data_IF_536693747393
#
_entry.id   IF_536693747393
#
_cell.length_a   1.000
_cell.length_b   1.000
_cell.length_c   1.000
_cell.angle_alpha   90.00
_cell.angle_beta   90.00
_cell.angle_gamma   90.00
#
_symmetry.space_group_name_H-M   'P 1'
#
loop_
_entity.id
_entity.type
_entity.pdbx_description
1 polymer ?
#
# COMPACT_ATOMS: atom_id res chain seq x y z
N UNK A 1 13.75 -25.98 66.16
CA UNK A 1 13.71 -25.76 64.82
C UNK A 1 13.24 -25.63 64.23
N UNK A 2 13.45 -24.66 63.06
CA UNK A 2 13.05 -24.21 62.31
C UNK A 2 13.04 -24.93 61.29
N UNK A 3 10.85 -25.13 60.59
CA UNK A 3 11.60 -25.73 59.29
C UNK A 3 11.38 -24.90 58.04
N UNK A 4 12.17 -25.73 57.66
CA UNK A 4 12.47 -24.76 56.29
C UNK A 4 11.19 -25.33 55.35
N UNK A 5 11.03 -24.33 54.53
CA UNK A 5 9.59 -24.04 54.06
C UNK A 5 9.76 -25.36 52.30
N UNK A 6 8.82 -26.16 52.59
CA UNK A 6 8.70 -27.02 51.26
C UNK A 6 8.65 -26.32 50.15
N UNK A 7 9.29 -26.20 49.38
CA UNK A 7 9.63 -25.70 47.77
C UNK A 7 8.78 -26.74 46.90
N UNK A 8 7.55 -26.34 46.46
CA UNK A 8 6.70 -27.58 45.82
C UNK A 8 7.42 -27.20 43.89
N UNK A 9 8.40 -27.90 43.47
CA UNK A 9 8.23 -27.48 42.29
C UNK A 9 7.35 -27.61 41.29
N UNK A 10 7.56 -26.46 40.51
CA UNK A 10 6.84 -26.04 39.73
C UNK A 10 6.59 -27.41 38.54
N UNK A 11 5.55 -27.45 37.67
CA UNK A 11 5.22 -28.51 36.83
C UNK A 11 6.28 -28.18 35.49
N UNK A 12 6.43 -28.72 34.80
CA UNK A 12 7.30 -28.78 33.20
C UNK A 12 6.43 -27.72 32.29
N UNK A 13 4.96 -28.26 32.45
CA UNK A 13 3.65 -27.66 31.49
C UNK A 13 3.45 -26.83 31.87
N UNK A 14 3.36 -26.03 33.00
CA UNK A 14 2.95 -24.98 33.80
C UNK A 14 4.32 -24.06 33.38
N UNK A 15 5.65 -24.24 33.40
CA UNK A 15 6.60 -23.54 33.15
C UNK A 15 6.90 -23.05 31.93
N UNK A 16 6.51 -24.53 30.83
CA UNK A 16 6.37 -23.97 29.29
C UNK A 16 5.21 -22.60 28.83
N UNK A 17 3.93 -22.95 29.62
CA UNK A 17 3.06 -22.56 29.16
C UNK A 17 2.79 -21.06 29.56
N UNK A 18 3.41 -21.01 30.39
CA UNK A 18 3.94 -19.36 31.19
C UNK A 18 5.21 -18.44 30.21
N UNK A 19 6.56 -19.72 29.64
CA UNK A 19 7.11 -19.24 28.73
C UNK A 19 6.45 -18.34 27.00
N UNK A 20 5.55 -19.34 26.72
CA UNK A 20 4.75 -18.99 25.47
C UNK A 20 4.11 -18.24 25.51
N UNK A 21 3.14 -17.94 26.86
CA UNK A 21 2.27 -16.76 27.12
C UNK A 21 3.14 -15.50 27.41
N UNK A 22 4.35 -15.73 28.11
CA UNK A 22 5.28 -14.64 27.62
C UNK A 22 5.90 -13.73 26.25
N UNK A 23 6.55 -14.75 25.74
CA UNK A 23 6.50 -14.82 24.33
C UNK A 23 5.52 -14.10 23.82
N UNK A 24 4.25 -14.31 23.44
CA UNK A 24 3.35 -14.36 22.84
C UNK A 24 3.06 -12.73 23.31
N UNK A 25 3.01 -12.18 24.78
CA UNK A 25 2.64 -10.91 24.67
C UNK A 25 3.76 -9.79 24.76
N UNK A 26 4.76 -10.48 24.77
CA UNK A 26 5.80 -9.33 24.16
C UNK A 26 6.55 -9.13 22.91
N UNK A 27 5.53 -10.62 22.00
CA UNK A 27 5.95 -10.02 20.65
C UNK A 27 4.09 -9.40 20.12
N UNK A 28 3.07 -9.57 20.87
CA UNK A 28 2.11 -8.69 20.68
C UNK A 28 2.14 -7.14 20.80
N UNK A 29 2.65 -7.13 22.08
CA UNK A 29 3.06 -5.56 22.30
C UNK A 29 4.51 -5.06 21.26
N UNK A 30 5.11 -5.40 21.07
CA UNK A 30 6.29 -4.91 19.89
C UNK A 30 5.12 -4.49 18.76
N UNK A 31 4.70 -5.94 17.97
CA UNK A 31 3.73 -5.97 16.84
C UNK A 31 2.60 -5.05 17.31
N UNK A 32 2.20 -4.54 17.61
CA UNK A 32 0.90 -3.26 18.32
C UNK A 32 1.78 -1.98 18.26
N UNK A 33 3.13 -2.17 19.22
CA UNK A 33 4.42 -0.48 18.94
C UNK A 33 4.23 -0.31 16.85
N UNK A 34 4.79 -1.16 16.87
CA UNK A 34 4.82 -1.24 15.18
C UNK A 34 3.49 -1.16 14.59
N UNK A 35 2.53 -1.61 14.85
CA UNK A 35 1.39 -1.12 14.00
C UNK A 35 0.96 0.41 14.13
N UNK A 36 0.99 0.96 15.53
CA UNK A 36 0.70 2.18 15.76
C UNK A 36 1.72 3.39 15.02
N UNK A 37 3.04 3.07 14.75
CA UNK A 37 4.25 3.47 13.82
C UNK A 37 4.00 3.77 12.63
N UNK A 38 3.26 2.71 12.06
CA UNK A 38 2.85 3.19 10.27
C UNK A 38 1.84 4.11 9.79
N UNK A 39 1.40 5.26 10.92
CA UNK A 39 0.71 5.75 10.82
C UNK A 39 -0.61 5.44 10.24
N UNK A 40 -1.58 6.53 9.93
CA UNK A 40 -3.11 6.15 9.69
C UNK A 40 -3.24 5.53 8.31
N UNK A 41 -4.36 4.89 8.05
CA UNK A 41 -4.33 3.94 6.93
C UNK A 41 -5.15 2.68 7.05
N UNK A 42 -6.06 2.65 6.43
CA UNK A 42 -7.41 1.47 6.31
C UNK A 42 -7.90 1.49 7.20
N UNK A 43 -7.12 1.11 8.52
CA UNK A 43 -7.73 0.63 9.76
C UNK A 43 -7.88 1.57 10.76
N UNK A 44 -8.43 1.97 11.84
CA UNK A 44 -8.21 2.64 13.07
C UNK A 44 -6.71 2.58 13.53
N UNK A 45 -5.82 3.61 14.23
CA UNK A 45 -4.81 3.36 14.96
C UNK A 45 -4.95 3.35 16.33
N UNK A 46 -5.94 1.75 17.22
CA UNK A 46 -5.72 0.93 17.66
C UNK A 46 -6.20 -0.14 17.88
N UNK A 47 -6.16 -0.96 19.06
CA UNK A 47 -6.14 -2.43 19.46
C UNK A 47 -7.53 -2.71 18.33
N UNK A 48 -8.20 -2.67 17.79
CA UNK A 48 -9.62 -2.87 17.38
C UNK A 48 -8.82 -3.16 15.59
N UNK A 49 -8.46 -2.08 15.31
CA UNK A 49 -7.49 -1.81 13.81
C UNK A 49 -6.47 -3.05 13.63
N UNK A 50 -5.66 -2.71 14.70
CA UNK A 50 -4.58 -3.91 14.84
C UNK A 50 -4.90 -5.50 14.97
N UNK A 51 -5.97 -5.80 15.43
CA UNK A 51 -6.62 -7.21 15.67
C UNK A 51 -6.71 -7.64 13.74
N UNK A 52 -7.29 -6.38 13.30
CA UNK A 52 -8.20 -7.02 11.93
C UNK A 52 -6.53 -6.72 10.87
N UNK A 53 -6.11 -6.17 11.04
CA UNK A 53 -4.68 -6.03 10.56
C UNK A 53 -3.58 -7.51 10.64
N UNK A 54 -3.94 -7.87 11.92
CA UNK A 54 -3.07 -9.27 12.08
C UNK A 54 -4.24 -10.37 11.07
N UNK A 55 -5.45 -10.54 11.27
CA UNK A 55 -6.53 -10.62 10.33
C UNK A 55 -5.89 -10.83 8.86
N UNK A 56 -5.66 -10.00 8.41
CA UNK A 56 -5.30 -9.34 6.75
C UNK A 56 -3.66 -10.05 6.76
N UNK A 57 -2.83 -9.96 7.43
CA UNK A 57 -1.57 -10.85 7.30
C UNK A 57 -1.44 -12.45 6.85
N UNK A 58 -2.81 -13.18 7.45
CA UNK A 58 -2.60 -14.25 7.09
C UNK A 58 -3.52 -14.25 5.60
N UNK A 59 -4.05 -13.44 4.83
CA UNK A 59 -4.73 -13.31 3.51
C UNK A 59 -3.71 -12.76 2.53
N UNK A 60 -2.52 -12.16 3.26
CA UNK A 60 -1.76 -11.72 2.16
C UNK A 60 -1.09 -12.66 1.16
N UNK A 61 -0.55 -12.17 0.20
CA UNK A 61 -0.36 -12.90 -0.79
C UNK A 61 1.69 -11.91 -0.89
N UNK A 62 2.48 -12.72 -1.35
CA UNK A 62 3.83 -12.70 -1.92
C UNK A 62 3.81 -11.46 -2.58
N UNK A 63 4.37 -10.27 -2.71
CA UNK A 63 4.23 -8.89 -3.24
C UNK A 63 5.34 -8.74 -4.64
N UNK A 64 6.01 -9.22 -4.71
CA UNK A 64 7.28 -9.34 -5.69
C UNK A 64 7.46 -10.23 -6.97
N UNK A 65 6.33 -11.40 -6.97
CA UNK A 65 6.57 -12.32 -8.10
C UNK A 65 5.91 -11.13 -9.25
N UNK A 66 5.82 -11.45 -10.88
CA UNK A 66 5.59 -10.84 -11.93
C UNK A 66 4.73 -12.02 -12.60
N UNK A 67 4.55 -13.27 -11.89
CA UNK A 67 3.62 -14.61 -13.01
C UNK A 67 2.49 -13.66 -13.17
N UNK A 68 1.59 -13.35 -12.24
CA UNK A 68 0.19 -12.96 -12.13
C UNK A 68 0.28 -12.04 -13.69
N UNK A 69 0.76 -11.17 -13.30
CA UNK A 69 0.81 -10.20 -14.46
C UNK A 69 1.40 -10.56 -15.64
N UNK A 70 2.41 -11.50 -15.84
CA UNK A 70 3.05 -12.02 -17.43
C UNK A 70 1.61 -13.07 -18.03
N UNK A 71 0.73 -13.43 -17.20
CA UNK A 71 -0.07 -14.30 -17.69
C UNK A 71 -1.51 -13.34 -17.92
N UNK A 72 -1.57 -12.45 -17.41
CA UNK A 72 -2.83 -11.45 -17.57
C UNK A 72 -3.20 -10.99 -19.09
N UNK A 73 -4.35 -11.07 -19.80
CA UNK A 73 -4.51 -11.15 -20.82
C UNK A 73 -4.47 -10.26 -21.72
N UNK A 74 -4.77 -8.71 -20.85
CA UNK A 74 -3.94 -7.45 -21.02
C UNK A 74 -2.65 -7.06 -20.81
N UNK A 75 -1.63 -7.17 -22.11
CA UNK A 75 -0.62 -6.55 -22.29
C UNK A 75 -0.31 -5.35 -22.59
N UNK A 76 -1.37 -4.37 -22.71
CA UNK A 76 -1.08 -2.95 -23.07
C UNK A 76 -0.16 -2.15 -21.69
N UNK A 77 0.64 -1.47 -22.48
CA UNK A 77 1.40 -0.68 -21.62
C UNK A 77 1.51 0.89 -22.03
N UNK A 78 1.20 1.44 -20.81
CA UNK A 78 1.10 3.00 -20.67
C UNK A 78 2.49 3.41 -20.41
N UNK A 79 3.43 3.15 -20.02
CA UNK A 79 4.78 3.26 -19.44
C UNK A 79 5.76 3.33 -20.75
N UNK A 80 6.56 4.45 -20.83
CA UNK A 80 7.72 4.18 -22.02
C UNK A 80 8.92 3.44 -20.54
N UNK A 81 8.49 1.83 -20.97
CA UNK A 81 9.84 1.25 -20.33
C UNK A 81 10.82 1.52 -20.37
N UNK A 82 11.64 2.11 -21.52
CA UNK A 82 12.94 2.45 -21.93
C UNK A 82 13.21 3.39 -20.92
N UNK A 83 12.26 4.50 -20.47
CA UNK A 83 12.87 5.54 -19.52
C UNK A 83 13.13 4.86 -18.16
N UNK A 84 12.54 3.54 -17.72
CA UNK A 84 12.24 3.07 -16.36
C UNK A 84 13.70 2.06 -16.83
N UNK A 85 15.12 2.66 -15.92
CA UNK A 85 15.76 1.85 -15.77
C UNK A 85 15.74 1.09 -14.54
N UNK A 86 16.49 0.07 -14.09
CA UNK A 86 16.68 -0.30 -12.54
C UNK A 86 16.70 0.28 -11.36
N UNK A 87 16.11 0.20 -10.68
CA UNK A 87 16.00 0.85 -9.71
C UNK A 87 17.77 0.35 -8.77
N UNK A 88 18.50 1.43 -8.33
CA UNK A 88 19.37 1.07 -7.82
C UNK A 88 19.05 0.71 -6.25
N UNK A 89 19.82 -0.21 -5.67
CA UNK A 89 20.19 -0.80 -4.43
C UNK A 89 19.22 -1.54 -4.01
N UNK A 90 18.77 -2.32 -3.04
CA UNK A 90 18.11 -3.07 -2.40
C UNK A 90 16.86 -2.16 -2.74
N UNK A 91 15.47 -2.90 -2.49
CA UNK A 91 14.06 -3.26 -2.30
C UNK A 91 14.16 -2.13 -0.69
N UNK A 92 12.92 -1.61 -0.16
CA UNK A 92 12.68 -0.84 0.91
C UNK A 92 12.87 -1.77 1.29
N UNK A 93 12.65 -2.16 3.53
CA UNK A 93 11.95 -2.56 3.83
C UNK A 93 10.45 -2.23 4.06
N UNK A 94 9.57 -3.28 3.80
CA UNK A 94 8.38 -2.94 4.23
C UNK A 94 7.23 -3.32 5.90
N UNK A 95 6.77 -2.62 5.89
CA UNK A 95 5.86 -3.13 7.37
C UNK A 95 5.47 -4.57 7.52
N UNK A 96 5.42 -4.98 8.85
CA UNK A 96 4.67 -6.54 8.94
C UNK A 96 3.12 -6.28 8.17
N UNK A 97 2.54 -5.25 8.62
CA UNK A 97 0.94 -5.00 8.33
C UNK A 97 0.98 -4.97 6.79
N UNK A 98 0.21 -5.61 6.14
CA UNK A 98 -0.58 -5.34 5.25
C UNK A 98 -1.40 -4.42 4.82
N UNK A 99 -2.23 -3.87 6.45
CA UNK A 99 -2.61 -2.66 6.26
C UNK A 99 -3.07 -1.77 7.40
N UNK A 100 -1.76 -1.21 7.74
CA UNK A 100 -1.41 0.13 6.96
C UNK A 100 -0.64 -0.65 6.14
N UNK A 101 -0.47 -0.79 4.56
CA UNK A 101 0.79 -1.01 4.09
C UNK A 101 1.50 0.17 4.01
N UNK A 102 3.24 -0.06 4.42
CA UNK A 102 4.45 1.15 4.64
C UNK A 102 5.54 0.68 4.34
N UNK A 103 6.31 1.69 4.03
CA UNK A 103 7.35 2.02 3.54
C UNK A 103 8.18 2.16 5.21
N UNK A 104 8.99 1.04 5.43
CA UNK A 104 9.95 1.46 6.58
C UNK A 104 10.94 2.22 6.63
N UNK A 105 12.16 1.88 5.29
CA UNK A 105 13.61 2.25 4.90
C UNK A 105 12.92 3.43 4.06
N UNK A 106 14.93 3.69 3.64
CA UNK A 106 14.56 4.66 2.58
C UNK A 106 13.85 5.64 2.13
N UNK A 107 12.95 6.24 3.32
CA UNK A 107 12.27 7.32 3.07
C UNK A 107 12.56 8.19 2.94
N UNK A 108 12.33 8.91 1.86
CA UNK A 108 13.17 10.59 1.08
C UNK A 108 13.47 12.03 2.28
N UNK A 109 14.13 12.11 2.05
CA UNK A 109 14.57 13.37 2.54
C UNK A 109 13.09 14.35 2.31
N UNK A 110 13.26 15.80 3.38
CA UNK A 110 11.72 16.48 3.59
C UNK A 110 12.11 17.49 2.25
N UNK A 111 12.53 17.45 1.58
CA UNK A 111 12.93 17.76 0.70
C UNK A 111 12.30 17.38 -0.84
N UNK A 112 12.49 16.24 -0.76
CA UNK A 112 11.64 15.25 -2.02
C UNK A 112 10.40 15.13 -1.82
N UNK A 113 10.52 15.06 -0.79
CA UNK A 113 8.78 14.94 0.19
C UNK A 113 7.87 16.23 -0.53
N UNK A 114 8.56 17.11 -0.17
CA UNK A 114 7.41 18.14 -0.69
C UNK A 114 7.72 18.06 -2.43
N UNK A 115 8.69 17.74 -2.70
CA UNK A 115 8.86 17.89 -4.03
C UNK A 115 7.86 17.25 -5.40
N UNK A 116 7.23 16.16 -4.52
CA UNK A 116 6.43 14.63 -4.82
C UNK A 116 5.65 15.24 -4.78
N UNK A 117 5.08 16.00 -3.80
CA UNK A 117 3.45 16.73 -3.51
C UNK A 117 3.37 17.53 -4.63
N UNK A 118 4.50 18.54 -4.81
CA UNK A 118 3.94 19.63 -6.10
C UNK A 118 4.10 18.68 -7.02
N UNK A 119 4.92 17.41 -7.70
CA UNK A 119 4.46 16.84 -8.69
C UNK A 119 3.10 16.88 -8.85
N UNK A 120 2.30 16.14 -7.85
CA UNK A 120 1.28 15.54 -7.87
C UNK A 120 0.13 16.64 -8.19
N UNK A 121 0.28 17.99 -7.63
CA UNK A 121 -0.41 18.99 -7.79
C UNK A 121 -0.14 19.77 -9.01
N UNK A 122 1.02 19.85 -9.48
CA UNK A 122 1.55 19.65 -10.94
C UNK A 122 0.68 19.41 -11.79
N UNK A 123 0.79 18.02 -11.80
CA UNK A 123 0.17 17.01 -12.79
C UNK A 123 -1.55 16.74 -12.50
N UNK A 124 -2.10 16.96 -11.53
CA UNK A 124 -3.41 17.47 -11.79
C UNK A 124 -3.94 19.02 -11.76
N UNK A 125 -3.32 19.76 -12.00
CA UNK A 125 -3.41 20.93 -12.61
C UNK A 125 -3.15 20.86 -13.82
N UNK A 126 -2.44 20.64 -14.54
CA UNK A 126 -2.19 20.36 -16.03
C UNK A 126 -3.28 19.40 -16.63
N UNK A 127 -3.87 18.29 -15.97
CA UNK A 127 -4.60 17.47 -16.33
C UNK A 127 -5.52 17.59 -15.74
N UNK A 128 -6.97 19.14 -15.37
CA UNK A 128 -7.92 19.33 -14.75
C UNK A 128 -8.91 18.60 -14.73
N UNK A 129 -8.88 18.48 -16.10
CA UNK A 129 -10.06 17.90 -17.59
C UNK A 129 -10.20 16.41 -17.08
N UNK A 130 -9.29 16.21 -16.96
CA UNK A 130 -8.65 14.32 -16.64
C UNK A 130 -8.85 14.12 -15.15
N UNK A 131 -8.78 14.82 -14.22
CA UNK A 131 -7.83 14.12 -13.17
C UNK A 131 -8.65 15.65 -11.57
N UNK A 132 -8.97 14.64 -10.81
CA UNK A 132 -9.15 15.57 -9.77
C UNK A 132 -8.45 15.17 -8.54
N UNK A 133 -8.18 16.48 -7.50
CA UNK A 133 -7.23 16.02 -6.58
C UNK A 133 -7.91 16.44 -5.68
N UNK A 134 -7.82 15.32 -4.29
CA UNK A 134 -8.63 15.88 -3.61
C UNK A 134 -8.01 15.71 -1.88
N UNK A 135 -7.64 16.81 -1.36
CA UNK A 135 -7.37 16.14 0.49
C UNK A 135 -8.58 15.51 1.11
N UNK A 136 -8.90 13.94 0.81
CA UNK A 136 -9.49 13.27 1.70
C UNK A 136 -9.76 11.88 0.52
N UNK A 137 -8.60 11.17 0.79
CA UNK A 137 -8.57 9.60 0.23
C UNK A 137 -9.77 9.42 1.26
N UNK A 138 -11.06 8.51 0.93
CA UNK A 138 -11.92 7.85 1.76
C UNK A 138 -11.00 6.78 2.42
N UNK A 139 -9.81 6.68 2.26
CA UNK A 139 -9.32 5.07 2.85
C UNK A 139 -8.31 5.77 3.92
N UNK A 140 -7.46 7.00 3.63
CA UNK A 140 -6.40 7.78 4.72
C UNK A 140 -6.95 9.23 4.55
N UNK A 141 -7.42 9.93 6.23
CA UNK A 141 -8.25 11.00 6.27
C UNK A 141 -6.85 12.70 5.95
N UNK A 142 -6.14 12.38 5.10
CA UNK A 142 -5.19 13.15 5.39
C UNK A 142 -4.15 12.86 3.95
N UNK A 143 -4.34 11.84 3.27
CA UNK A 143 -3.28 11.68 2.32
C UNK A 143 -4.06 12.48 0.71
N UNK A 144 -3.58 12.58 0.40
CA UNK A 144 -3.52 13.45 -1.36
C UNK A 144 -3.15 12.06 -2.11
N UNK A 145 -5.01 12.31 -2.76
CA UNK A 145 -5.30 10.90 -3.54
C UNK A 145 -5.66 12.01 -4.96
N UNK A 146 -5.24 10.82 -6.12
CA UNK A 146 -5.87 11.63 -7.45
C UNK A 146 -6.83 10.79 -7.77
N UNK A 147 -8.19 11.12 -8.43
CA UNK A 147 -9.50 10.73 -8.89
C UNK A 147 -9.92 10.58 -10.87
N UNK A 148 -10.43 9.88 -11.21
CA UNK A 148 -10.68 10.21 -12.58
C UNK A 148 -11.81 11.18 -12.57
N UNK A 149 -11.80 12.09 -12.96
CA UNK A 149 -12.50 13.30 -13.45
C UNK A 149 -14.23 12.38 -13.59
N UNK A 150 -15.47 12.70 -12.55
CA UNK A 150 -16.99 11.36 -13.08
C UNK A 150 -17.42 11.68 -14.42
N UNK A 151 -16.65 12.21 -15.56
CA UNK A 151 -17.41 12.41 -17.06
C UNK A 151 -16.33 11.47 -17.60
N UNK A 152 -15.39 11.41 -16.73
CA UNK A 152 -14.33 10.42 -17.95
C UNK A 152 -14.85 9.11 -18.06
N UNK A 153 -14.83 8.30 -18.92
CA UNK A 153 -14.75 6.98 -19.44
C UNK A 153 -13.95 6.01 -18.67
N UNK A 154 -13.95 5.50 -17.72
CA UNK A 154 -12.99 4.77 -16.88
C UNK A 154 -13.02 3.29 -16.96
N UNK A 155 -12.07 3.29 -17.52
CA UNK A 155 -11.57 1.52 -17.25
C UNK A 155 -12.73 0.83 -16.19
N UNK A 156 -12.72 -0.57 -15.99
CA UNK A 156 -13.43 -1.60 -15.03
C UNK A 156 -12.93 -1.36 -13.70
N UNK A 157 -11.69 -1.53 -13.63
CA UNK A 157 -11.01 -1.41 -12.58
C UNK A 157 -10.99 -0.29 -11.81
N UNK A 158 -11.22 0.94 -12.53
CA UNK A 158 -11.49 2.57 -11.84
C UNK A 158 -13.12 2.81 -11.37
N UNK A 159 -14.19 1.81 -11.90
CA UNK A 159 -15.58 1.91 -11.73
C UNK A 159 -15.64 0.54 -10.00
N UNK A 160 -14.64 -0.11 -10.16
CA UNK A 160 -14.79 -1.21 -8.91
C UNK A 160 -14.04 0.01 -7.67
N UNK A 161 -12.87 0.55 -8.32
CA UNK A 161 -11.77 1.28 -6.97
C UNK A 161 -12.37 2.65 -6.77
N UNK A 162 -13.50 3.08 -6.76
CA UNK A 162 -14.10 4.53 -6.49
C UNK A 162 -12.87 5.48 -7.27
N UNK A 163 -12.93 4.95 -8.59
CA UNK A 163 -12.05 6.12 -9.68
C UNK A 163 -10.93 6.53 -8.95
N UNK A 164 -10.05 6.16 -7.78
CA UNK A 164 -8.77 6.20 -7.80
C UNK A 164 -7.79 5.93 -8.58
N UNK A 165 -6.70 6.41 -9.24
CA UNK A 165 -6.08 6.47 -9.64
C UNK A 165 -4.55 6.10 -8.75
N UNK A 166 -4.24 6.76 -7.55
CA UNK A 166 -3.89 5.94 -6.48
C UNK A 166 -3.87 7.39 -5.56
N UNK A 167 -2.99 7.63 -4.37
CA UNK A 167 -2.22 8.14 -3.03
C UNK A 167 -0.90 8.28 -2.79
N UNK A 168 -0.61 9.05 -2.12
CA UNK A 168 0.58 9.34 -1.38
C UNK A 168 0.86 9.02 0.20
N UNK A 169 1.33 8.15 0.97
CA UNK A 169 1.51 8.06 2.08
C UNK A 169 1.99 9.42 2.98
N UNK A 170 1.52 9.82 3.62
CA UNK A 170 2.00 10.93 4.72
C UNK A 170 3.24 10.97 4.86
N UNK A 171 3.30 9.64 5.86
CA UNK A 171 4.43 9.18 6.49
C UNK A 171 5.92 8.87 5.98
N UNK A 172 5.70 8.31 4.71
CA UNK A 172 6.88 7.75 4.34
C UNK A 172 7.49 8.22 2.61
N UNK A 173 5.56 8.96 2.09
CA UNK A 173 6.13 9.31 1.00
C UNK A 173 5.78 7.50 -0.74
N UNK A 174 5.55 6.50 0.03
CA UNK A 174 5.44 5.69 -0.97
C UNK A 174 4.16 5.87 -1.17
N UNK A 175 4.12 5.29 -2.65
CA UNK A 175 2.62 5.86 -2.89
C UNK A 175 1.74 4.72 -3.35
N UNK A 176 0.08 4.22 -3.41
CA UNK A 176 -0.39 3.45 -3.55
C UNK A 176 -0.97 3.66 -5.08
N UNK A 177 -0.88 2.80 -6.50
CA UNK A 177 -1.29 3.49 -7.96
C UNK A 177 -1.75 2.06 -8.13
N UNK A 178 -2.58 2.52 -9.53
CA UNK A 178 -3.46 1.42 -10.51
C UNK A 178 -2.99 1.36 -11.69
N UNK A 179 -1.90 0.36 -11.95
CA UNK A 179 -1.39 0.69 -13.31
C UNK A 179 -1.87 -0.76 -14.35
N UNK A 180 -1.36 -0.56 -15.44
CA UNK A 180 -1.50 -1.51 -16.36
C UNK A 180 -0.74 -3.13 -15.64
N UNK A 181 -1.60 -3.93 -16.20
CA UNK A 181 -0.92 -5.41 -15.65
C UNK A 181 0.14 -5.67 -16.15
N UNK A 182 0.89 -4.93 -17.70
CA UNK A 182 2.15 -4.94 -18.25
C UNK A 182 3.15 -3.90 -17.53
N UNK A 183 2.74 -2.76 -17.22
CA UNK A 183 3.09 -2.06 -16.65
C UNK A 183 3.59 -2.00 -15.17
N UNK A 184 2.71 -2.70 -14.09
CA UNK A 184 3.03 -3.54 -12.76
C UNK A 184 4.20 -4.07 -12.83
N UNK A 185 3.93 -5.60 -13.91
CA UNK A 185 5.18 -6.15 -14.24
C UNK A 185 6.53 -5.56 -14.31
N UNK A 186 6.43 -4.29 -15.39
CA UNK A 186 7.92 -3.33 -15.19
C UNK A 186 7.89 -2.58 -14.03
N UNK A 187 7.14 -2.37 -13.68
CA UNK A 187 7.79 -1.53 -12.03
C UNK A 187 8.27 -2.60 -11.15
N UNK A 188 7.62 -3.87 -10.99
CA UNK A 188 7.83 -4.88 -9.88
C UNK A 188 9.22 -5.15 -10.74
N UNK A 189 9.67 -5.85 -11.66
CA UNK A 189 10.54 -5.75 -12.38
C UNK A 189 11.58 -5.55 -12.39
N UNK A 190 11.84 -3.87 -12.42
CA UNK A 190 12.88 -2.99 -12.17
C UNK A 190 13.08 -2.45 -10.98
N UNK A 191 12.30 -3.13 -9.49
CA UNK A 191 12.48 -2.65 -8.37
C UNK A 191 11.97 -1.17 -7.81
N UNK A 192 11.06 -0.66 -8.81
CA UNK A 192 10.39 0.34 -8.40
C UNK A 192 8.85 0.28 -7.25
N UNK A 193 8.53 -0.79 -7.51
CA UNK A 193 7.36 -0.69 -6.36
C UNK A 193 7.34 -2.82 -6.18
N UNK A 194 5.90 -3.23 -5.50
CA UNK A 194 5.39 -3.83 -5.15
C UNK A 194 4.54 -4.18 -5.09
N UNK A 195 3.59 -5.47 -5.38
CA UNK A 195 1.96 -5.59 -5.16
C UNK A 195 1.51 -5.56 -3.90
N UNK A 196 0.29 -4.80 -3.76
CA UNK A 196 -0.13 -4.44 -2.71
C UNK A 196 -0.61 -5.93 -2.03
N UNK A 197 -0.18 -6.89 -0.64
CA UNK A 197 -0.35 -8.00 -0.45
C UNK A 197 -2.05 -8.15 -0.16
N UNK A 198 -3.02 -7.76 -0.29
CA UNK A 198 -4.08 -8.05 -0.25
C UNK A 198 -4.39 -7.88 -2.11
N UNK A 199 -4.08 -7.50 -3.28
CA UNK A 199 -4.46 -7.45 -4.15
C UNK A 199 -4.83 -8.33 -5.12
N UNK A 200 -6.13 -8.26 -5.72
CA UNK A 200 -6.84 -9.25 -6.15
C UNK A 200 -7.48 -10.22 -5.05
N UNK A 201 -7.37 -10.39 -3.79
CA UNK A 201 -7.89 -11.43 -2.80
C UNK A 201 -9.46 -11.40 -2.63
N UNK A 202 -9.69 -10.09 -2.12
CA UNK A 202 -10.77 -9.16 -1.85
C UNK A 202 -12.20 -9.86 -2.12
N UNK A 203 -12.10 -10.34 -3.75
CA UNK A 203 -13.11 -11.04 -3.92
C UNK A 203 -14.17 -12.21 -3.95
N UNK A 204 -13.33 -12.68 -2.85
CA UNK A 204 -14.64 -13.91 -1.80
C UNK A 204 -14.95 -13.67 -0.67
N UNK A 205 -14.16 -12.33 0.08
CA UNK A 205 -14.53 -12.16 1.44
C UNK A 205 -16.03 -11.79 1.10
N UNK A 206 -17.21 -12.06 1.12
CA UNK A 206 -18.31 -11.28 1.47
C UNK A 206 -19.14 -11.19 2.89
N UNK A 207 -18.99 -12.17 3.70
CA UNK A 207 -19.37 -12.10 4.84
C UNK A 207 -18.04 -11.75 6.08
N UNK A 208 -17.17 -11.65 5.80
CA UNK A 208 -16.06 -10.70 6.63
C UNK A 208 -16.36 -9.22 6.06
N UNK A 209 -16.56 -9.11 4.82
CA UNK A 209 -16.75 -7.56 4.42
C UNK A 209 -18.39 -6.85 5.40
N UNK A 210 -18.94 -7.47 5.90
CA UNK A 210 -20.40 -7.46 6.42
C UNK A 210 -19.64 -7.12 7.98
N UNK A 211 -19.18 -8.06 9.02
CA UNK A 211 -18.23 -8.23 10.04
C UNK A 211 -17.78 -6.97 10.23
N UNK A 212 -16.85 -6.36 9.23
CA UNK A 212 -15.91 -5.86 9.01
C UNK A 212 -16.57 -4.38 9.15
N UNK A 213 -17.51 -4.08 8.68
CA UNK A 213 -18.65 -2.62 8.56
C UNK A 213 -18.82 -2.64 9.59
N UNK A 214 -19.41 -3.59 10.12
CA UNK A 214 -20.15 -3.40 11.81
C UNK A 214 -18.91 -3.01 12.38
N UNK A 215 -18.02 -3.61 12.95
CA UNK A 215 -16.95 -3.30 13.81
C UNK A 215 -15.75 -2.37 12.81
N UNK A 216 -15.55 -1.83 12.40
CA UNK A 216 -14.60 -0.97 11.84
C UNK A 216 -15.50 -0.02 11.47
N UNK A 217 -16.75 0.18 11.00
CA UNK A 217 -17.46 1.40 10.15
C UNK A 217 -17.10 1.35 9.18
N UNK A 218 -16.80 0.87 8.20
CA UNK A 218 -16.45 0.42 6.72
C UNK A 218 -16.70 -0.70 6.45
N UNK A 219 -16.92 -0.78 5.11
CA UNK A 219 -15.78 -2.20 4.25
C UNK A 219 -14.66 -2.69 4.20
N UNK A 220 -14.60 -3.68 4.03
CA UNK A 220 -13.16 -4.41 3.52
C UNK A 220 -13.00 -4.09 1.75
N UNK A 221 -12.19 -3.05 1.16
CA UNK A 221 -12.61 -2.40 0.13
C UNK A 221 -11.95 -3.54 -0.72
N UNK A 222 -13.31 -3.46 -2.03
CA UNK A 222 -12.14 -4.60 -3.42
C UNK A 222 -10.75 -3.92 -3.43
N UNK A 223 -9.95 -4.82 -3.61
CA UNK A 223 -8.39 -4.53 -3.92
C UNK A 223 -8.12 -5.01 -5.07
N UNK A 224 -8.06 -4.28 -6.12
CA UNK A 224 -7.56 -4.50 -7.68
C UNK A 224 -6.48 -5.83 -7.68
N UNK A 225 -5.93 -6.20 -8.64
CA UNK A 225 -4.92 -7.05 -9.16
C UNK A 225 -3.53 -5.93 -9.49
N UNK A 226 -4.41 -5.06 -10.03
CA UNK A 226 -3.49 -4.15 -10.61
C UNK A 226 -2.91 -2.85 -9.86
N UNK A 227 -3.10 -3.14 -8.61
CA UNK A 227 -3.02 -2.41 -7.05
C UNK A 227 -1.74 -2.27 -6.85
N UNK A 228 -0.68 -1.71 -7.06
CA UNK A 228 0.70 -1.72 -6.12
C UNK A 228 1.39 -0.28 -5.92
N UNK A 229 2.37 -1.03 -4.88
CA UNK A 229 2.86 0.40 -4.06
C UNK A 229 3.78 0.49 -4.56
N UNK A 230 4.34 2.23 -5.19
CA UNK A 230 5.34 2.14 -5.84
C UNK A 230 5.88 3.09 -4.82
N UNK A 231 7.58 2.49 -4.49
CA UNK A 231 8.17 3.20 -3.57
C UNK A 231 8.61 4.98 -3.77
N UNK A 232 8.95 5.27 -2.98
CA UNK A 232 9.17 6.37 -2.70
C UNK A 232 10.60 6.75 -3.59
N UNK A 233 10.41 8.54 -3.88
CA UNK A 233 11.58 8.31 -5.20
C UNK A 233 12.94 9.28 -3.71
N UNK A 234 13.79 8.75 -4.09
CA UNK A 234 14.72 9.21 -2.86
C UNK A 234 15.82 10.28 -3.60
N UNK A 235 16.20 11.04 -4.92
CA UNK A 235 16.50 11.82 -5.89
C UNK A 235 15.77 12.25 -6.78
N UNK A 236 16.40 13.15 -7.99
CA UNK A 236 15.79 13.41 -9.05
C UNK A 236 15.12 12.44 -9.92
N UNK A 237 16.58 12.05 -10.24
CA UNK A 237 15.97 11.11 -11.47
C UNK A 237 15.34 9.77 -11.01
N UNK A 238 15.40 9.57 -9.20
CA UNK A 238 13.65 8.73 -8.81
C UNK A 238 12.70 9.53 -9.45
N UNK A 239 12.37 10.81 -8.74
CA UNK A 239 10.98 11.60 -9.05
C UNK A 239 11.06 11.86 -10.64
N UNK A 240 11.46 11.82 -11.62
CA UNK A 240 11.29 11.45 -12.61
C UNK A 240 10.48 10.27 -13.30
N UNK A 241 11.71 9.25 -12.79
CA UNK A 241 10.88 7.69 -13.10
C UNK A 241 9.40 7.98 -12.43
N UNK A 242 9.43 8.15 -11.36
CA UNK A 242 8.19 8.36 -10.24
C UNK A 242 6.80 9.14 -11.43
N UNK A 243 7.26 10.22 -11.96
CA UNK A 243 6.59 10.95 -12.82
C UNK A 243 5.92 10.36 -13.48
N UNK A 244 6.76 9.63 -14.21
CA UNK A 244 6.20 9.03 -15.60
C UNK A 244 5.36 7.54 -15.32
N UNK A 245 5.68 7.45 -13.95
CA UNK A 245 4.70 5.71 -13.13
C UNK A 245 3.24 6.36 -13.58
N UNK A 246 3.49 7.57 -11.97
CA UNK A 246 2.34 8.25 -11.90
C UNK A 246 1.26 8.49 -13.39
N UNK A 247 2.10 9.22 -14.74
CA UNK A 247 1.35 9.41 -15.81
C UNK A 247 0.85 8.68 -16.13
N UNK A 248 1.58 7.62 -16.42
CA UNK A 248 1.33 5.64 -16.96
C UNK A 248 -0.60 5.25 -16.24
N UNK A 249 -0.39 5.73 -14.83
CA UNK A 249 -1.25 5.07 -14.09
C UNK A 249 -2.59 6.54 -14.57
N UNK A 250 -2.39 7.53 -14.28
CA UNK A 250 -3.27 8.28 -15.03
C UNK A 250 -4.05 7.64 -16.17
N UNK A 251 -3.12 7.25 -17.69
CA UNK A 251 -3.46 7.13 -19.09
C UNK A 251 -4.23 5.93 -19.09
N UNK A 252 -4.02 4.94 -17.93
CA UNK A 252 -4.46 3.37 -18.10
C UNK A 252 -5.78 3.84 -17.90
N UNK A 253 -5.98 4.33 -16.06
CA UNK A 253 -7.37 4.57 -15.61
C UNK A 253 -8.24 5.07 -17.05
N UNK A 254 -7.82 6.16 -17.46
CA UNK A 254 -8.22 6.78 -18.32
C UNK A 254 -8.87 6.68 -19.92
N UNK A 255 -7.96 5.19 -20.32
CA UNK A 255 -7.86 5.11 -21.48
C UNK A 255 -7.81 5.91 -22.59
N UNK A 256 -6.56 7.20 -22.07
CA UNK A 256 -5.93 7.99 -22.82
C UNK A 256 -5.06 8.29 -22.88
N UNK A 257 -3.95 8.06 -24.10
CA UNK A 257 -2.66 8.57 -23.66
C UNK A 257 -2.48 10.07 -23.35
N UNK A 258 -3.48 10.98 -23.54
CA UNK A 258 -3.07 12.18 -23.56
C UNK A 258 -3.05 12.76 -22.07
N UNK A 259 -2.09 12.48 -21.50
CA UNK A 259 -1.85 12.92 -20.41
C UNK A 259 -0.34 14.16 -20.22
N UNK A 260 -0.76 15.35 -20.13
CA UNK A 260 0.25 16.27 -19.92
C UNK A 260 1.56 15.88 -18.82
N UNK A 261 2.91 16.13 -18.99
CA UNK A 261 3.69 16.40 -18.06
C UNK A 261 3.34 17.86 -17.24
N UNK A 262 4.39 17.36 -15.57
CA UNK A 262 4.08 18.61 -14.90
C UNK A 262 4.85 19.39 -15.63
N UNK A 263 4.79 20.64 -15.63
CA UNK A 263 5.42 21.81 -15.64
C UNK A 263 5.99 22.17 -15.06
N UNK A 264 7.52 22.14 -15.14
CA UNK A 264 8.81 22.03 -13.70
C UNK A 264 8.87 23.85 -14.28
#
# INVERSE_FOLDING_TARGET
MTSTPSTIPIPVPVLVTLLGLSVAFTWSVDNYRKYIDLDKGGFPPNLVGWFFANICKFFGQETTSIVAYALDPDQQTWLDISKVPQREGSRPILGWHAVPHRQITQRPLPSFMQRLDELFTCLAASNADLVTYTESSDHNRRTIAMKLQPHIEARLVAGRYRREIGHIHALDHSMHLVLSPADCRAVIERGWGERHPLSGVTRHLKFANVLANILLGQPILYIPSEFIMVYAPRNETELKVTESIVMAGMAYMAQSPEVIPALH
#
